data_IF_404120072601
#
_entry.id   IF_404120072601
#
_cell.length_a   1.000
_cell.length_b   1.000
_cell.length_c   1.000
_cell.angle_alpha   90.00
_cell.angle_beta   90.00
_cell.angle_gamma   90.00
#
_symmetry.space_group_name_H-M   'P 1'
#
loop_
_entity.id
_entity.type
_entity.pdbx_description
1 polymer ?
#
# COMPACT_ATOMS: atom_id res chain seq x y z
N UNK A 1 7.26 -7.43 12.77
CA UNK A 1 7.90 -8.15 11.48
C UNK A 1 6.99 -8.36 10.50
N UNK A 2 7.20 -8.00 9.70
CA UNK A 2 6.26 -7.42 8.08
C UNK A 2 7.35 -7.51 6.92
N UNK A 3 8.52 -7.19 6.79
CA UNK A 3 9.26 -6.79 5.66
C UNK A 3 9.19 -7.37 4.73
N UNK A 4 9.32 -8.75 4.27
CA UNK A 4 10.04 -10.10 3.78
C UNK A 4 8.97 -10.27 3.24
N UNK A 5 7.38 -9.90 3.47
CA UNK A 5 6.29 -10.43 2.23
C UNK A 5 6.71 -9.67 0.74
N UNK A 6 6.80 -8.21 0.93
CA UNK A 6 6.73 -6.97 -0.15
C UNK A 6 7.83 -7.40 -0.89
N UNK A 7 8.57 -7.63 -0.66
CA UNK A 7 10.27 -7.64 -1.13
C UNK A 7 10.17 -9.30 -2.28
N UNK A 8 8.99 -10.26 -1.91
CA UNK A 8 8.94 -11.35 -2.80
C UNK A 8 8.16 -11.31 -3.61
N UNK A 9 6.87 -10.14 -3.50
CA UNK A 9 6.00 -9.90 -4.59
C UNK A 9 6.35 -9.77 -5.65
N UNK A 10 5.51 -10.09 -6.93
CA UNK A 10 5.81 -9.24 -7.86
C UNK A 10 5.49 -7.78 -8.51
N UNK A 11 5.86 -6.90 -9.55
CA UNK A 11 5.31 -5.55 -9.46
C UNK A 11 3.99 -5.39 -9.66
N UNK A 12 3.01 -6.38 -10.14
CA UNK A 12 1.91 -6.60 -10.42
C UNK A 12 1.34 -6.44 -9.12
N UNK A 13 1.94 -7.93 -8.25
CA UNK A 13 1.77 -8.38 -6.94
C UNK A 13 1.38 -7.14 -6.39
N UNK A 14 2.43 -6.03 -5.99
CA UNK A 14 2.44 -5.01 -5.33
C UNK A 14 1.10 -4.04 -5.73
N UNK A 15 1.07 -3.43 -7.23
CA UNK A 15 0.63 -2.55 -7.31
C UNK A 15 -0.77 -3.61 -7.19
N UNK A 16 -1.81 -4.88 -7.09
CA UNK A 16 -2.74 -5.48 -7.01
C UNK A 16 -2.78 -5.16 -5.43
N UNK A 17 -2.02 -5.46 -4.37
CA UNK A 17 -2.13 -5.39 -3.07
C UNK A 17 -2.07 -3.39 -2.46
N UNK A 18 -1.46 -2.99 -3.41
CA UNK A 18 -2.03 -1.55 -2.88
C UNK A 18 -3.07 -1.13 -3.47
N UNK A 19 -3.90 -1.50 -4.94
CA UNK A 19 -4.86 -1.14 -4.93
C UNK A 19 -6.10 -1.54 -3.72
N UNK A 20 -6.04 -2.96 -3.37
CA UNK A 20 -6.60 -3.44 -2.39
C UNK A 20 -6.77 -2.69 -0.88
N UNK A 21 -5.63 -2.58 -0.53
CA UNK A 21 -5.67 -1.53 0.57
C UNK A 21 -5.99 0.03 0.52
N UNK A 22 -6.28 0.24 -1.07
CA UNK A 22 -7.19 1.57 -0.90
C UNK A 22 -8.26 1.42 -0.80
N UNK A 23 -8.81 0.55 -1.55
CA UNK A 23 -10.08 0.05 -1.39
C UNK A 23 -10.85 -0.45 0.23
N UNK A 24 -9.89 -1.11 0.71
CA UNK A 24 -10.34 -1.14 2.10
C UNK A 24 -10.20 -0.33 2.70
N UNK A 25 -9.60 1.05 2.55
CA UNK A 25 -9.27 1.97 3.45
C UNK A 25 -10.50 2.66 2.94
N UNK A 26 -11.07 3.13 1.81
CA UNK A 26 -12.27 3.75 1.47
C UNK A 26 -13.32 2.90 2.12
N UNK A 27 -13.58 1.70 2.23
CA UNK A 27 -14.72 1.03 2.98
C UNK A 27 -14.47 1.16 4.70
N UNK A 28 -13.46 1.34 5.11
CA UNK A 28 -13.38 1.20 6.36
C UNK A 28 -14.07 3.07 6.49
N UNK A 29 -13.25 3.97 5.92
CA UNK A 29 -13.67 4.99 5.84
C UNK A 29 -15.51 5.33 5.83
N UNK A 30 -15.74 4.66 4.64
CA UNK A 30 -17.43 4.53 5.14
C UNK A 30 -18.00 4.06 6.04
N UNK A 31 -17.58 3.20 6.71
CA UNK A 31 -18.22 2.69 7.67
C UNK A 31 -17.92 3.24 8.71
N UNK A 32 -16.54 4.00 8.87
CA UNK A 32 -16.59 4.94 9.98
C UNK A 32 -17.09 6.37 9.84
N UNK A 33 -18.16 6.32 9.40
CA UNK A 33 -18.59 7.87 8.73
C UNK A 33 -19.88 7.25 9.70
N UNK A 34 -20.24 6.20 9.29
CA UNK A 34 -21.63 5.85 9.91
C UNK A 34 -21.28 5.53 11.29
N UNK A 35 -20.29 5.46 11.94
CA UNK A 35 -20.22 5.23 13.10
C UNK A 35 -19.98 3.46 14.23
N UNK A 36 -19.46 3.16 12.67
CA UNK A 36 -19.65 1.47 12.83
C UNK A 36 -18.36 0.87 12.83
N UNK A 37 -17.43 1.85 12.24
CA UNK A 37 -15.94 1.47 12.48
C UNK A 37 -15.20 1.88 13.70
N UNK A 38 -14.81 0.69 14.40
CA UNK A 38 -14.52 0.62 15.99
C UNK A 38 -12.86 0.61 16.00
N UNK A 39 -11.85 0.16 15.02
CA UNK A 39 -10.10 -0.17 14.55
C UNK A 39 -9.99 0.94 14.42
N UNK A 40 -10.10 2.50 14.43
CA UNK A 40 -9.28 3.56 13.42
C UNK A 40 -7.86 3.66 13.37
N UNK A 41 -7.49 2.81 14.19
CA UNK A 41 -6.16 2.29 14.54
C UNK A 41 -5.52 1.82 13.10
N UNK A 42 -6.55 1.10 12.58
CA UNK A 42 -5.99 0.49 11.32
C UNK A 42 -6.04 1.44 9.79
N UNK A 43 -6.56 2.77 9.66
CA UNK A 43 -6.26 3.48 8.69
C UNK A 43 -4.41 3.99 8.92
N UNK A 44 -3.32 4.09 10.16
CA UNK A 44 -2.94 4.80 10.22
C UNK A 44 -1.53 2.92 9.21
N UNK A 45 -2.10 2.12 9.88
CA UNK A 45 -1.25 0.92 9.45
C UNK A 45 -1.32 0.43 7.58
N UNK A 46 -3.11 0.71 7.22
CA UNK A 46 -3.04 0.93 5.54
C UNK A 46 -2.33 1.67 4.71
N UNK A 47 -2.09 3.09 5.68
CA UNK A 47 -1.56 4.21 5.04
C UNK A 47 -0.03 3.73 4.89
N UNK A 48 0.67 3.49 5.93
CA UNK A 48 1.89 2.50 5.93
C UNK A 48 2.55 1.49 5.06
N UNK A 49 1.07 0.58 4.94
CA UNK A 49 1.08 -0.30 3.71
C UNK A 49 1.54 0.07 2.92
N UNK A 50 0.45 1.03 2.03
CA UNK A 50 0.79 2.06 0.91
C UNK A 50 2.01 2.50 1.00
N UNK A 51 2.76 2.94 1.68
CA UNK A 51 3.87 3.76 1.39
C UNK A 51 4.88 2.95 1.32
N UNK A 52 5.06 1.98 1.96
CA UNK A 52 5.96 0.58 2.09
C UNK A 52 6.32 -0.05 0.54
N UNK A 53 5.04 -0.46 -0.13
CA UNK A 53 4.76 -0.74 -1.87
C UNK A 53 5.11 0.15 -2.55
N UNK A 54 4.47 1.94 -1.96
CA UNK A 54 5.72 2.50 -3.47
C UNK A 54 7.06 2.83 -3.32
N UNK A 55 7.40 2.75 -1.85
CA UNK A 55 8.69 3.02 -1.70
C UNK A 55 9.22 1.41 -2.52
N UNK A 56 8.50 0.47 -2.53
CA UNK A 56 9.63 -0.61 -3.17
C UNK A 56 9.32 -1.11 -4.71
N UNK A 57 8.15 -0.42 -5.24
CA UNK A 57 8.40 0.24 -6.10
C UNK A 57 9.29 1.11 -7.16
N UNK A 58 9.31 1.98 -6.34
CA UNK A 58 10.37 2.79 -6.84
C UNK A 58 11.66 2.39 -6.72
N UNK A 59 11.90 2.06 -5.83
CA UNK A 59 13.50 1.22 -5.89
C UNK A 59 13.56 0.12 -6.78
N UNK A 60 12.26 -0.20 -7.41
CA UNK A 60 12.49 -1.31 -8.19
C UNK A 60 12.83 -0.43 -10.03
N UNK A 61 12.01 0.53 -9.55
CA UNK A 61 11.77 1.53 -11.15
C UNK A 61 13.80 2.06 -11.29
N UNK A 62 14.17 2.12 -10.23
CA UNK A 62 15.39 3.17 -10.06
C UNK A 62 16.68 1.90 -10.11
N UNK A 63 16.42 0.57 -9.74
CA UNK A 63 17.09 -0.65 -10.30
C UNK A 63 17.33 -1.17 -11.29
N UNK A 64 16.20 -0.72 -12.30
CA UNK A 64 15.78 -1.44 -13.42
C UNK A 64 16.35 -0.18 -14.63
N UNK A 65 16.75 1.01 -14.10
CA UNK A 65 17.22 2.15 -14.68
C UNK A 65 16.17 3.13 -15.64
N UNK A 66 14.98 2.63 -15.26
CA UNK A 66 13.61 3.22 -15.73
C UNK A 66 13.56 4.53 -15.47
N UNK A 67 14.03 5.61 -14.84
CA UNK A 67 13.92 6.56 -14.74
C UNK A 67 13.84 8.02 -15.78
N UNK A 68 12.71 8.01 -15.43
CA UNK A 68 12.74 9.08 -16.98
C UNK A 68 13.73 10.23 -17.14
N UNK A 69 14.10 10.37 -17.78
CA UNK A 69 15.50 11.16 -17.86
C UNK A 69 14.69 13.04 -17.68
N UNK A 70 15.20 13.76 -16.96
CA UNK A 70 14.52 14.85 -16.72
C UNK A 70 13.86 15.59 -17.37
#
# INVERSE_FOLDING_TARGET
MADDSLAKMTDEELINRRTQTQDEMAAAKMKAKFGQFKKTTEFPKMRKEVARINTALRQREIAKGTVGKP
#
